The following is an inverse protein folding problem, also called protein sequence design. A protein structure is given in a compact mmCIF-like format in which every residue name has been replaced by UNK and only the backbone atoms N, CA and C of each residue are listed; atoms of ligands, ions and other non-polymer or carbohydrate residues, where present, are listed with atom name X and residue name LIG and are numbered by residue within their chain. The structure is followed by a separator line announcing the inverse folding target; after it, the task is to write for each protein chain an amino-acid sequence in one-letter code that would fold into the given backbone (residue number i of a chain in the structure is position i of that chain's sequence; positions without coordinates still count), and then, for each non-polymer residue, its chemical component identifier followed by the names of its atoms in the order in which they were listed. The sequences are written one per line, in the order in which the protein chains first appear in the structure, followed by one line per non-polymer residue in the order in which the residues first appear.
data_IF_802234892561
#
_entry.id   IF_802234892561
#
_cell.length_a   1.000
_cell.length_b   1.000
_cell.length_c   1.000
_cell.angle_alpha   90.00
_cell.angle_beta   90.00
_cell.angle_gamma   90.00
#
_symmetry.space_group_name_H-M   'P 1'
#
loop_
_entity.id
_entity.type
_entity.pdbx_description
1 polymer ?
#
# COMPACT_ATOMS: atom_id res chain seq x y z
N UNK A 1 -14.20 -41.16 -13.69
CA UNK A 1 -14.25 -39.51 -13.03
C UNK A 1 -15.85 -39.08 -12.91
N UNK A 2 -16.01 -38.47 -11.70
CA UNK A 2 -17.72 -38.32 -11.39
C UNK A 2 -17.90 -37.11 -12.35
N UNK A 3 -19.53 -37.55 -12.96
CA UNK A 3 -19.66 -36.40 -13.80
C UNK A 3 -19.78 -34.70 -13.68
N UNK A 4 -19.93 -34.38 -12.15
CA UNK A 4 -19.39 -33.31 -11.41
C UNK A 4 -18.07 -33.18 -11.50
N UNK A 5 -16.97 -34.13 -11.45
CA UNK A 5 -15.71 -33.86 -11.63
C UNK A 5 -15.37 -33.45 -12.86
N UNK A 6 -15.98 -33.82 -14.04
CA UNK A 6 -15.76 -33.55 -15.66
C UNK A 6 -16.10 -32.23 -15.48
N UNK A 7 -17.37 -32.07 -14.95
CA UNK A 7 -18.34 -30.56 -15.21
C UNK A 7 -17.08 -29.65 -14.32
N UNK A 8 -16.50 -29.90 -13.45
CA UNK A 8 -15.64 -28.78 -12.77
C UNK A 8 -14.96 -28.59 -13.58
N UNK A 9 -13.91 -29.51 -14.39
CA UNK A 9 -12.90 -29.14 -15.46
C UNK A 9 -12.71 -28.66 -16.16
N UNK A 10 -14.53 -28.63 -17.41
CA UNK A 10 -14.67 -27.89 -18.07
C UNK A 10 -15.09 -26.01 -18.07
N UNK A 11 -15.53 -26.11 -16.19
CA UNK A 11 -15.65 -24.47 -15.75
C UNK A 11 -14.03 -23.95 -15.71
N UNK A 12 -13.09 -24.68 -15.31
CA UNK A 12 -11.51 -24.16 -14.75
C UNK A 12 -11.26 -24.08 -16.07
N UNK A 13 -11.13 -24.55 -17.36
CA UNK A 13 -10.92 -24.40 -18.07
C UNK A 13 -11.61 -23.43 -18.87
N UNK A 14 -12.74 -23.32 -18.79
CA UNK A 14 -14.09 -22.16 -19.66
C UNK A 14 -13.04 -20.28 -18.78
N UNK A 15 -12.75 -20.76 -17.72
CA UNK A 15 -11.96 -19.73 -16.36
C UNK A 15 -10.71 -19.21 -17.51
N UNK A 16 -9.84 -19.83 -17.42
CA UNK A 16 -8.64 -20.04 -17.83
C UNK A 16 -8.80 -19.13 -19.25
N UNK A 17 -9.50 -19.61 -20.23
CA UNK A 17 -9.83 -18.62 -21.30
C UNK A 17 -10.22 -17.61 -21.47
N UNK A 18 -11.05 -16.90 -20.44
CA UNK A 18 -11.90 -15.70 -20.34
C UNK A 18 -10.10 -14.85 -20.68
N UNK A 19 -10.57 -14.38 -21.92
CA UNK A 19 -9.37 -13.20 -22.80
C UNK A 19 -9.91 -12.11 -21.84
N UNK A 20 -11.59 -11.60 -21.80
CA UNK A 20 -11.90 -10.02 -21.50
C UNK A 20 -11.98 -10.16 -20.15
N UNK A 21 -11.31 -9.61 -19.17
CA UNK A 21 -11.25 -9.07 -18.31
C UNK A 21 -13.04 -8.46 -17.43
N UNK A 22 -13.79 -8.06 -18.32
CA UNK A 22 -15.17 -7.51 -17.72
C UNK A 22 -15.94 -8.50 -17.97
N UNK A 23 -15.88 -9.73 -18.51
CA UNK A 23 -16.61 -10.88 -18.86
C UNK A 23 -16.84 -11.37 -17.13
N UNK A 24 -15.24 -11.53 -16.58
CA UNK A 24 -14.51 -11.78 -15.60
C UNK A 24 -15.32 -11.17 -14.13
N UNK A 25 -15.42 -10.11 -14.58
CA UNK A 25 -16.04 -8.99 -13.54
C UNK A 25 -17.39 -9.31 -13.16
N UNK A 26 -18.23 -9.51 -14.58
CA UNK A 26 -19.76 -9.35 -14.44
C UNK A 26 -19.92 -10.90 -13.74
N UNK A 27 -19.33 -11.47 -14.32
CA UNK A 27 -19.39 -13.06 -13.77
C UNK A 27 -19.42 -13.40 -12.24
N UNK A 28 -18.19 -12.79 -11.86
CA UNK A 28 -17.89 -12.17 -10.01
C UNK A 28 -18.97 -11.57 -9.69
N UNK A 29 -19.84 -10.62 -9.99
CA UNK A 29 -20.55 -9.77 -9.98
C UNK A 29 -21.84 -10.86 -9.77
N UNK A 30 -22.12 -11.28 -10.57
CA UNK A 30 -23.51 -11.95 -10.84
C UNK A 30 -23.13 -13.10 -9.84
N UNK A 31 -22.05 -14.06 -9.64
CA UNK A 31 -22.54 -15.02 -8.18
C UNK A 31 -21.97 -14.05 -7.30
N UNK A 32 -21.71 -13.35 -6.42
CA UNK A 32 -21.95 -12.58 -5.19
C UNK A 32 -23.10 -11.66 -4.90
N UNK A 33 -23.97 -11.94 -6.17
CA UNK A 33 -25.12 -11.37 -5.68
C UNK A 33 -26.15 -12.37 -5.71
N UNK A 34 -25.85 -13.98 -5.75
CA UNK A 34 -27.02 -14.88 -6.05
C UNK A 34 -26.16 -16.19 -5.07
N UNK A 35 -24.82 -16.22 -4.23
CA UNK A 35 -24.28 -16.90 -3.65
C UNK A 35 -23.44 -16.23 -2.59
N UNK A 36 -24.39 -16.80 -1.14
CA UNK A 36 -23.92 -16.00 0.01
C UNK A 36 -22.44 -16.36 0.37
N UNK A 37 -22.03 -18.24 0.16
CA UNK A 37 -20.89 -18.57 0.52
C UNK A 37 -19.65 -17.75 -0.62
N UNK A 38 -19.92 -17.33 -1.98
CA UNK A 38 -19.02 -16.99 -2.84
C UNK A 38 -18.75 -14.84 -1.93
N UNK A 39 -20.03 -14.75 -1.41
CA UNK A 39 -20.09 -13.34 -0.85
C UNK A 39 -19.32 -13.26 0.29
N UNK A 40 -19.18 -14.41 1.22
CA UNK A 40 -18.12 -14.47 2.58
C UNK A 40 -16.86 -14.74 1.92
N UNK A 41 -16.70 -15.89 1.19
CA UNK A 41 -15.18 -15.99 0.38
C UNK A 41 -14.45 -14.41 -0.30
N UNK A 42 -15.29 -13.81 -1.04
CA UNK A 42 -15.04 -13.03 -1.39
C UNK A 42 -14.93 -11.88 -0.62
N UNK A 43 -15.47 -11.66 0.42
CA UNK A 43 -15.15 -10.29 1.69
C UNK A 43 -13.68 -10.92 2.64
N UNK A 44 -13.86 -12.33 2.71
CA UNK A 44 -12.54 -12.59 3.25
C UNK A 44 -11.67 -12.52 2.44
N UNK A 45 -10.89 -12.56 1.49
CA UNK A 45 -10.10 -12.39 0.60
C UNK A 45 -9.53 -10.59 0.46
N UNK A 46 -11.06 -9.73 -0.69
CA UNK A 46 -10.48 -8.97 -0.82
C UNK A 46 -11.10 -7.47 -0.01
N UNK A 47 -11.53 -8.10 1.37
CA UNK A 47 -11.77 -6.43 2.47
C UNK A 47 -10.94 -7.21 3.75
N UNK A 48 -10.52 -5.76 4.24
CA UNK A 48 -9.96 -6.17 5.53
C UNK A 48 -10.53 -5.16 6.78
N UNK A 49 -10.53 -5.18 7.99
CA UNK A 49 -11.01 -4.50 9.21
C UNK A 49 -9.78 -3.53 9.69
N UNK A 50 -10.47 -2.26 9.94
CA UNK A 50 -9.79 -1.30 10.58
C UNK A 50 -8.79 -1.75 11.55
N UNK A 51 -8.56 -2.77 12.03
CA UNK A 51 -8.00 -3.64 13.17
C UNK A 51 -6.64 -3.88 12.14
N UNK A 52 -6.63 -4.86 11.49
CA UNK A 52 -5.91 -5.05 10.41
C UNK A 52 -5.24 -4.00 10.24
N UNK A 53 -5.66 -3.12 9.32
CA UNK A 53 -4.61 -1.92 8.42
C UNK A 53 -4.21 -1.52 10.03
N UNK A 54 -4.28 -1.15 11.08
CA UNK A 54 -3.80 -0.76 12.13
C UNK A 54 -2.85 -1.21 12.91
N UNK A 55 -2.82 -2.74 13.05
CA UNK A 55 -1.75 -3.66 13.14
C UNK A 55 -0.32 -3.28 12.56
N UNK A 56 -0.47 -3.39 10.91
CA UNK A 56 0.12 -3.36 9.96
C UNK A 56 0.94 -2.18 10.29
N UNK A 57 0.27 -0.76 10.70
CA UNK A 57 0.78 0.36 10.23
C UNK A 57 1.78 1.00 11.74
N UNK A 58 1.74 -0.06 12.74
CA UNK A 58 2.32 0.78 14.15
C UNK A 58 3.40 0.33 14.13
N UNK A 59 4.32 0.45 14.02
CA UNK A 59 5.84 -0.06 14.42
C UNK A 59 6.21 -0.14 16.07
N UNK A 60 5.20 -0.62 16.87
CA UNK A 60 4.79 -0.76 17.97
C UNK A 60 4.89 -2.28 18.76
N UNK A 61 6.04 -2.67 19.45
CA UNK A 61 6.35 -4.15 19.94
C UNK A 61 6.06 -4.28 20.82
N UNK A 62 4.82 -3.76 21.33
CA UNK A 62 3.94 -3.42 22.80
C UNK A 62 2.60 -4.49 22.82
N UNK A 63 3.22 -5.81 22.51
CA UNK A 63 2.02 -6.81 22.03
C UNK A 63 1.63 -7.20 23.67
N UNK A 64 1.28 -6.51 24.88
CA UNK A 64 0.10 -7.16 25.48
C UNK A 64 -0.72 -6.55 25.94
N UNK A 65 -1.89 -7.10 26.04
CA UNK A 65 -3.29 -7.52 26.48
C UNK A 65 -4.43 -7.13 26.48
N UNK A 66 -4.38 -5.93 24.84
CA UNK A 66 -6.20 -6.76 24.07
C UNK A 66 -6.67 -7.58 23.66
N UNK A 67 -7.36 -8.80 24.28
CA UNK A 67 -7.86 -10.07 24.13
C UNK A 67 -9.12 -9.19 23.74
N UNK A 68 -10.05 -8.89 22.32
CA UNK A 68 -11.34 -8.95 22.69
C UNK A 68 -11.93 -9.51 23.12
N UNK A 69 -12.97 -9.16 23.94
CA UNK A 69 -14.34 -10.12 24.23
C UNK A 69 -14.88 -10.70 23.23
N UNK A 70 -15.06 -12.29 23.17
CA UNK A 70 -16.10 -13.43 22.41
C UNK A 70 -16.78 -12.25 21.06
N UNK A 71 -16.80 -12.69 20.30
CA UNK A 71 -17.85 -13.03 19.09
C UNK A 71 -18.51 -11.58 18.90
N UNK A 72 -18.23 -10.30 18.03
CA UNK A 72 -19.40 -9.61 17.11
C UNK A 72 -17.85 -9.62 16.43
N UNK A 73 -18.95 -10.21 15.33
CA UNK A 73 -18.34 -10.16 13.54
C UNK A 73 -17.88 -8.46 13.69
N UNK A 74 -16.42 -8.86 13.26
CA UNK A 74 -15.94 -7.11 13.26
C UNK A 74 -16.23 -6.82 11.88
N UNK A 75 -16.95 -5.57 11.16
CA UNK A 75 -17.33 -5.37 9.76
C UNK A 75 -15.65 -4.88 9.48
N UNK A 76 -15.76 -5.45 7.63
CA UNK A 76 -14.87 -4.82 7.08
C UNK A 76 -15.43 -3.45 6.87
N UNK A 77 -14.14 -2.74 6.85
CA UNK A 77 -13.87 -1.45 6.55
C UNK A 77 -13.49 -1.00 4.76
N UNK A 78 -12.04 -1.49 4.81
CA UNK A 78 -11.59 -0.95 3.40
C UNK A 78 -11.58 -2.17 2.86
N UNK A 79 -11.42 -1.86 1.62
CA UNK A 79 -10.67 -2.90 0.01
C UNK A 79 -9.22 -3.11 0.60
N UNK A 80 -8.92 -4.46 0.45
CA UNK A 80 -7.48 -4.74 0.56
C UNK A 80 -6.68 -4.44 -0.09
N UNK A 81 -6.51 -4.46 -1.87
CA UNK A 81 -5.83 -4.13 -2.36
C UNK A 81 -5.97 -2.85 -3.71
N UNK A 82 -5.50 -1.60 -3.19
CA UNK A 82 -5.28 -0.65 -3.94
C UNK A 82 -4.33 -0.39 -4.78
N UNK A 83 -4.55 0.68 -5.74
CA UNK A 83 -3.95 1.12 -6.67
C UNK A 83 -2.77 2.77 -6.08
N UNK A 84 -1.89 2.36 -5.60
CA UNK A 84 -0.56 3.91 -5.41
C UNK A 84 -0.93 4.86 -6.92
N UNK A 85 -1.53 6.22 -6.02
CA UNK A 85 -1.27 7.11 -6.79
C UNK A 85 0.27 7.67 -6.86
N UNK A 86 1.99 7.25 -6.43
CA UNK A 86 2.79 7.79 -6.70
C UNK A 86 3.60 6.93 -7.66
N UNK A 87 3.84 5.34 -7.48
CA UNK A 87 4.43 4.16 -8.20
C UNK A 87 3.43 3.61 -8.93
N UNK A 88 2.01 4.12 -8.83
CA UNK A 88 1.00 3.03 -9.95
C UNK A 88 0.61 1.88 -9.85
N UNK A 89 1.70 0.81 -8.57
CA UNK A 89 1.63 -0.12 -8.33
C UNK A 89 0.48 -0.54 -7.40
N UNK A 90 -0.10 -1.99 -7.54
CA UNK A 90 -0.96 -2.54 -6.71
C UNK A 90 -0.21 -2.74 -5.62
N UNK A 91 -1.07 -2.25 -4.17
CA UNK A 91 -0.73 -2.76 -3.12
C UNK A 91 -1.24 -3.54 -1.76
N UNK A 92 -1.50 -4.19 -0.80
CA UNK A 92 -2.16 -4.59 0.12
C UNK A 92 -1.86 -3.65 1.34
N UNK A 93 -3.20 -2.76 1.85
CA UNK A 93 -2.90 -2.08 2.86
C UNK A 93 -2.90 -2.51 4.17
N UNK A 94 -3.24 -3.74 4.40
CA UNK A 94 -2.44 -4.32 5.41
C UNK A 94 -0.95 -4.75 5.57
N UNK A 95 -0.27 -4.62 4.27
CA UNK A 95 1.09 -4.88 3.97
C UNK A 95 2.00 -3.28 3.40
N UNK A 96 1.79 -2.31 3.76
CA UNK A 96 2.10 -1.14 3.24
C UNK A 96 3.49 -0.72 4.16
N UNK A 97 4.52 -1.12 4.48
CA UNK A 97 5.04 -0.97 5.37
C UNK A 97 6.05 0.30 4.77
N UNK A 98 7.21 1.27 5.40
CA UNK A 98 7.83 2.27 5.22
C UNK A 98 8.80 1.83 4.24
N UNK A 99 8.65 2.28 2.81
CA UNK A 99 9.76 2.44 2.05
C UNK A 99 9.62 0.92 1.08
N UNK A 100 8.37 0.12 1.27
CA UNK A 100 7.48 -0.28 -0.03
C UNK A 100 7.55 0.16 -1.18
N UNK A 101 6.66 1.50 -1.23
CA UNK A 101 6.88 2.49 -2.44
C UNK A 101 8.29 2.90 -2.65
N UNK A 102 8.37 2.80 -4.10
CA UNK A 102 9.52 3.84 -4.36
C UNK A 102 9.13 4.79 -6.00
N UNK A 103 8.90 5.79 -6.19
CA UNK A 103 8.91 6.76 -6.72
C UNK A 103 9.64 7.49 -7.61
N UNK A 104 9.32 8.22 -8.47
CA UNK A 104 10.02 9.70 -9.45
C UNK A 104 9.04 11.25 -8.84
N UNK A 105 9.02 11.57 -8.60
CA UNK A 105 8.31 13.06 -8.56
C UNK A 105 8.64 13.69 -9.69
N UNK A 106 9.97 13.29 -10.56
CA UNK A 106 10.11 14.38 -11.72
C UNK A 106 9.58 13.79 -12.87
N UNK A 107 9.74 14.34 -14.00
CA UNK A 107 9.66 14.22 -15.68
C UNK A 107 10.77 13.33 -16.00
N UNK A 108 10.06 12.46 -16.78
CA UNK A 108 11.49 11.73 -17.79
C UNK A 108 11.41 12.86 -19.47
N UNK A 109 12.65 13.24 -19.25
CA UNK A 109 13.30 13.84 -20.41
C UNK A 109 14.09 13.32 -21.63
N UNK A 110 14.33 13.62 -22.22
CA UNK A 110 14.94 13.17 -23.66
C UNK A 110 16.37 13.99 -22.99
N UNK A 111 17.73 12.59 -23.00
CA UNK A 111 18.95 13.14 -23.07
C UNK A 111 19.36 13.12 -24.17
N UNK A 112 19.91 14.83 -24.79
CA UNK A 112 20.52 15.24 -26.08
C UNK A 112 21.65 14.39 -26.24
N UNK A 113 22.49 14.23 -25.57
CA UNK A 113 23.42 13.90 -25.30
C UNK A 113 23.79 12.29 -24.70
N UNK A 114 22.74 11.89 -24.59
CA UNK A 114 23.15 10.08 -24.45
C UNK A 114 23.22 9.49 -25.78
N UNK A 115 24.23 8.69 -25.73
CA UNK A 115 24.96 7.49 -27.13
C UNK A 115 23.83 6.92 -28.01
N UNK A 116 22.70 6.94 -27.48
CA UNK A 116 21.76 6.17 -28.17
C UNK A 116 21.09 7.22 -28.89
N UNK A 117 21.76 7.94 -29.04
CA UNK A 117 20.50 9.05 -30.01
C UNK A 117 21.97 10.17 -30.71
N UNK A 118 23.22 9.65 -30.93
CA UNK A 118 24.22 10.62 -31.36
C UNK A 118 24.08 10.14 -33.13
N UNK A 119 23.77 8.85 -33.37
CA UNK A 119 23.77 8.69 -34.71
C UNK A 119 21.83 8.85 -35.37
N UNK A 120 21.06 9.07 -34.66
CA UNK A 120 19.87 9.06 -34.96
C UNK A 120 19.54 10.48 -35.79
N UNK A 121 18.90 10.11 -36.92
CA UNK A 121 18.29 10.64 -38.22
C UNK A 121 16.88 10.80 -37.64
N UNK A 122 16.10 11.75 -37.04
CA UNK A 122 14.82 12.11 -36.73
C UNK A 122 13.98 12.26 -38.45
N UNK A 123 14.50 12.56 -39.37
CA UNK A 123 14.08 12.78 -41.02
C UNK A 123 13.74 11.62 -41.59
N UNK A 124 14.70 10.11 -41.19
CA UNK A 124 14.89 9.20 -41.63
C UNK A 124 13.26 8.23 -40.53
N UNK A 125 13.85 8.54 -39.17
CA UNK A 125 13.64 7.22 -38.25
C UNK A 125 12.48 8.04 -37.16
N UNK A 126 11.74 9.16 -37.30
CA UNK A 126 10.63 9.38 -36.80
C UNK A 126 11.41 10.55 -35.55
N UNK A 127 10.69 10.91 -34.43
CA UNK A 127 11.27 12.12 -33.45
C UNK A 127 12.07 10.87 -32.38
N UNK A 128 12.61 11.45 -31.51
CA UNK A 128 13.69 10.68 -30.32
C UNK A 128 12.09 10.54 -29.32
N UNK A 129 12.14 11.56 -28.75
CA UNK A 129 10.84 11.64 -27.96
C UNK A 129 9.58 11.26 -27.87
N UNK A 130 9.10 9.83 -28.20
CA UNK A 130 8.17 8.75 -27.93
C UNK A 130 7.70 7.94 -26.51
N UNK A 131 6.48 7.86 -26.38
CA UNK A 131 6.44 6.50 -25.58
C UNK A 131 6.88 5.27 -25.88
N UNK A 132 7.08 4.76 -27.21
CA UNK A 132 7.60 3.23 -27.36
C UNK A 132 9.27 3.33 -27.04
N UNK A 133 9.64 4.27 -27.37
CA UNK A 133 11.35 4.65 -27.58
C UNK A 133 11.78 5.50 -25.85
N UNK A 134 10.84 5.87 -24.71
CA UNK A 134 11.12 5.71 -23.72
C UNK A 134 11.10 4.39 -22.97
N UNK A 135 10.52 3.07 -23.62
CA UNK A 135 10.46 2.11 -23.00
C UNK A 135 11.21 0.92 -23.29
N UNK A 136 11.48 1.57 -25.41
CA UNK A 136 12.95 0.58 -25.61
C UNK A 136 14.58 1.37 -25.49
N UNK A 137 14.78 2.41 -25.20
CA UNK A 137 15.74 2.77 -24.93
C UNK A 137 15.95 3.83 -23.71
N UNK A 138 15.92 3.19 -22.54
CA UNK A 138 15.40 3.89 -21.59
C UNK A 138 16.63 4.58 -21.09
N UNK A 139 17.94 4.38 -20.92
CA UNK A 139 18.99 5.27 -21.39
C UNK A 139 19.32 6.15 -22.02
N UNK A 140 18.59 6.17 -23.37
CA UNK A 140 18.67 7.87 -23.70
C UNK A 140 17.28 8.70 -23.22
N UNK A 141 17.04 8.22 -22.04
CA UNK A 141 15.84 9.21 -21.47
C UNK A 141 16.42 9.57 -19.65
N UNK A 142 16.35 10.66 -19.04
CA UNK A 142 16.96 10.93 -17.88
C UNK A 142 15.70 11.38 -17.34
N UNK A 143 15.15 10.95 -15.41
CA UNK A 143 14.65 11.52 -14.40
C UNK A 143 14.66 13.02 -14.17
N UNK A 144 14.52 13.96 -14.24
CA UNK A 144 14.79 15.36 -13.90
C UNK A 144 14.54 15.21 -12.65
N UNK A 145 14.10 14.48 -11.35
CA UNK A 145 14.39 14.74 -10.37
C UNK A 145 15.87 13.96 -9.62
N UNK A 146 16.48 13.47 -10.77
CA UNK A 146 17.71 12.59 -9.69
C UNK A 146 18.88 12.34 -10.87
N UNK A 147 18.63 13.05 -12.47
CA UNK A 147 19.20 12.86 -13.08
C UNK A 147 19.94 11.15 -13.84
N UNK A 148 19.32 10.28 -13.00
CA UNK A 148 18.63 8.94 -13.48
C UNK A 148 18.54 8.39 -14.34
N UNK A 149 19.03 7.62 -15.12
CA UNK A 149 18.02 6.83 -16.32
C UNK A 149 17.00 6.36 -16.51
N UNK A 150 16.18 6.73 -17.45
CA UNK A 150 14.87 6.25 -17.44
C UNK A 150 14.21 4.54 -16.87
N UNK A 151 14.94 4.03 -16.56
CA UNK A 151 14.99 2.66 -16.24
C UNK A 151 15.24 2.30 -14.67
N UNK A 152 15.80 3.29 -14.13
CA UNK A 152 16.19 3.60 -12.41
C UNK A 152 15.03 3.21 -11.89
N UNK A 153 15.30 2.16 -10.71
CA UNK A 153 14.31 2.81 -9.53
C UNK A 153 13.98 4.34 -9.03
N UNK A 154 12.85 4.33 -8.31
CA UNK A 154 12.20 5.69 -8.05
C UNK A 154 13.20 6.42 -6.69
N UNK A 155 13.69 7.85 -7.08
CA UNK A 155 14.75 8.12 -6.18
C UNK A 155 14.35 8.78 -4.95
N UNK A 156 12.42 8.55 -4.71
CA UNK A 156 11.93 8.38 -3.08
C UNK A 156 11.40 7.52 -2.95
N UNK A 157 11.04 7.44 -1.36
CA UNK A 157 10.91 6.01 -1.26
C UNK A 157 9.85 6.62 -0.21
N UNK A 158 9.00 5.31 0.26
CA UNK A 158 7.61 5.56 1.21
C UNK A 158 6.93 4.73 1.70
N UNK A 159 5.48 4.81 1.98
CA UNK A 159 4.08 3.91 2.17
C UNK A 159 3.46 4.34 0.70
N UNK A 160 3.04 3.51 0.29
CA UNK A 160 2.00 3.18 -1.04
C UNK A 160 0.69 4.48 0.01
N UNK A 161 0.30 5.16 -0.71
CA UNK A 161 -0.73 6.03 -1.02
C UNK A 161 -1.56 6.44 -2.29
N UNK A 162 -3.13 6.15 -1.78
CA UNK A 162 -4.12 6.54 -2.99
C UNK A 162 -4.30 8.02 -2.96
N UNK A 163 -3.32 8.59 -2.53
CA UNK A 163 -3.36 10.59 -2.70
C UNK A 163 -2.52 11.06 -2.51
N UNK A 164 -2.02 11.51 -3.92
CA UNK A 164 -0.99 12.32 -4.38
C UNK A 164 -0.39 13.48 -3.09
N UNK A 165 0.78 13.10 -2.56
CA UNK A 165 1.38 14.28 -1.90
C UNK A 165 1.08 14.50 -0.66
N UNK A 166 0.15 13.75 0.23
CA UNK A 166 0.08 13.30 1.79
C UNK A 166 1.54 12.59 2.35
N UNK A 167 1.85 12.65 2.81
CA UNK A 167 2.80 12.08 3.94
C UNK A 167 1.73 11.16 4.80
N UNK A 168 1.86 9.93 5.26
CA UNK A 168 1.01 9.06 6.01
C UNK A 168 0.34 9.40 7.35
N UNK A 169 -0.71 8.98 6.80
CA UNK A 169 -1.74 9.84 7.78
C UNK A 169 -1.72 9.35 9.26
N UNK A 170 -0.97 9.92 9.71
CA UNK A 170 -0.65 10.22 11.36
C UNK A 170 -2.14 10.33 11.30
N UNK A 171 -3.33 9.28 11.56
CA UNK A 171 -4.62 9.92 12.45
C UNK A 171 -4.47 10.34 13.21
N UNK A 172 -4.66 11.80 13.60
CA UNK A 172 -4.35 12.59 14.57
C UNK A 172 -5.08 11.75 16.15
N UNK A 173 -4.99 11.24 16.80
CA UNK A 173 -5.48 10.79 18.06
C UNK A 173 -6.14 11.34 19.35
N UNK A 174 -6.45 13.09 18.37
CA UNK A 174 -6.41 14.43 19.45
C UNK A 174 -8.07 15.08 18.55
N UNK A 175 -8.99 13.93 18.15
CA UNK A 175 -10.38 14.81 18.32
C UNK A 175 -11.43 13.49 18.32
N UNK A 176 -11.58 13.06 19.99
CA UNK A 176 -12.06 12.15 20.73
C UNK A 176 -12.11 13.29 21.94
N UNK A 177 -11.15 13.99 22.22
CA UNK A 177 -10.94 14.85 23.62
C UNK A 177 -11.84 15.99 23.86
N UNK A 178 -11.87 16.62 22.77
CA UNK A 178 -12.86 18.18 22.77
C UNK A 178 -14.01 18.03 22.34
N UNK A 179 -14.71 16.41 22.15
CA UNK A 179 -16.15 16.51 22.40
C UNK A 179 -16.40 16.27 23.73
N UNK A 180 -15.58 15.82 24.78
CA UNK A 180 -15.56 15.32 25.48
C UNK A 180 -15.59 16.29 26.99
N UNK A 181 -14.97 17.82 26.97
CA UNK A 181 -14.78 18.78 27.25
C UNK A 181 -16.25 19.58 27.23
N UNK A 182 -17.49 19.10 26.68
CA UNK A 182 -18.74 19.52 26.70
C UNK A 182 -20.01 18.75 27.75
N UNK A 183 -19.66 17.65 27.99
CA UNK A 183 -19.80 17.20 29.69
C UNK A 183 -19.35 17.42 30.53
N UNK A 184 -19.39 17.98 31.03
CA UNK A 184 -18.72 18.06 32.36
C UNK A 184 -19.36 17.51 33.49
N UNK A 185 -18.47 16.06 33.90
CA UNK A 185 -18.43 15.62 35.28
C UNK A 185 -17.24 15.14 35.77
N UNK A 186 -16.43 15.40 36.69
CA UNK A 186 -15.15 14.91 36.83
C UNK A 186 -15.19 13.22 37.90
N UNK A 187 -14.51 11.97 37.35
CA UNK A 187 -14.25 11.13 38.18
C UNK A 187 -12.81 10.94 38.23
N UNK A 188 -12.34 12.06 39.48
CA UNK A 188 -10.69 11.64 39.63
C UNK A 188 -10.02 10.05 39.71
N UNK A 189 -9.05 10.04 38.67
CA UNK A 189 -8.10 9.53 38.76
C UNK A 189 -6.99 9.85 39.00
N UNK A 190 -6.00 9.82 40.08
CA UNK A 190 -4.85 10.00 40.50
C UNK A 190 -3.96 8.73 39.97
N UNK A 191 -2.86 9.11 39.09
CA UNK A 191 -1.58 8.47 38.99
C UNK A 191 -0.29 9.38 38.65
N UNK A 192 0.46 9.82 39.50
CA UNK A 192 2.04 10.38 39.49
C UNK A 192 2.91 9.27 39.03
N UNK A 193 3.61 9.78 37.43
CA UNK A 193 4.36 9.30 37.38
C UNK A 193 5.60 10.17 37.64
N UNK A 194 6.21 9.54 38.91
CA UNK A 194 7.65 10.23 39.35
C UNK A 194 9.00 9.79 38.41
N UNK A 195 9.25 11.11 38.12
CA UNK A 195 10.51 11.09 37.39
C UNK A 195 11.95 11.15 38.32
N UNK A 196 12.44 9.98 38.34
CA UNK A 196 13.61 10.30 39.15
C UNK A 196 15.31 10.09 38.11
N UNK A 197 15.73 10.76 37.39
CA UNK A 197 16.55 10.60 37.33
C UNK A 197 17.69 11.56 37.77
N UNK A 198 18.84 10.67 38.40
CA UNK A 198 20.37 11.46 38.82
C UNK A 198 21.22 10.33 38.52
N UNK A 199 22.33 10.65 37.78
CA UNK A 199 23.38 9.79 37.86
C UNK A 199 24.81 10.12 38.49
N UNK A 200 25.24 9.24 39.43
CA UNK A 200 26.55 9.45 39.74
C UNK A 200 27.60 8.17 39.62
N UNK A 201 28.36 8.26 39.10
CA UNK A 201 29.75 7.22 39.19
C UNK A 201 30.89 7.29 40.29
N UNK A 202 31.06 6.61 41.05
CA UNK A 202 32.17 6.82 42.10
C UNK A 202 32.26 5.46 42.43
N UNK A 203 33.61 5.04 41.03
CA UNK A 203 34.10 3.64 41.75
C UNK A 203 34.96 4.03 43.09
N UNK A 204 35.45 3.63 43.71
CA UNK A 204 36.53 3.24 44.76
C UNK A 204 35.54 2.03 45.48
N UNK A 205 37.24 1.09 45.57
CA UNK A 205 37.64 -0.38 46.29
C UNK A 205 38.90 -0.09 46.75
N UNK A 206 39.63 0.00 47.86
CA UNK A 206 40.32 -0.75 48.42
C UNK A 206 39.96 -1.14 49.79
N UNK A 207 40.04 -2.74 49.71
CA UNK A 207 40.59 -3.13 51.06
C UNK A 207 40.90 -4.93 50.85
#
# INVERSE_FOLDING_TARGET
MSSKDETLELVEKAIDNISNIHRAHNLLRRLSRNSESVRDFLAEELLTTESEVYSSNSESEDEAAYRPSKRRRIPYAHVRYQKCAQCLEEFDITDNTTGCCTWHEGELELDYEADTWIDWDEYAHGPRDTLQHREEYPDGFTWTCCDEPGDAEGCESGRHSTVHGEPPQKRKRYEYEELREHTGTPLSFHHSCNMTLVSANVLDRHT
#
